data_IF_432491482296
#
_entry.id   IF_432491482296
#
_cell.length_a   1.000
_cell.length_b   1.000
_cell.length_c   1.000
_cell.angle_alpha   90.00
_cell.angle_beta   90.00
_cell.angle_gamma   90.00
#
_symmetry.space_group_name_H-M   'P 1'
#
loop_
_entity.id
_entity.type
_entity.pdbx_description
1 polymer ?
#
# COMPACT_ATOMS: atom_id res chain seq x y z
N UNK A 1 46.02 40.58 12.12
CA UNK A 1 45.05 39.94 12.49
C UNK A 1 44.25 38.99 11.84
N UNK A 2 43.82 37.67 10.46
CA UNK A 2 43.19 37.39 9.98
C UNK A 2 42.16 36.78 10.27
N UNK A 3 41.14 36.74 10.61
CA UNK A 3 40.35 36.34 11.27
C UNK A 3 39.85 35.28 10.08
N UNK A 4 39.69 34.25 10.40
CA UNK A 4 39.61 32.65 9.37
C UNK A 4 37.91 32.08 9.79
N UNK A 5 37.16 32.70 8.42
CA UNK A 5 35.57 32.04 8.77
C UNK A 5 35.60 30.97 8.57
N UNK A 6 35.21 30.03 9.60
CA UNK A 6 34.60 28.81 9.55
C UNK A 6 33.57 28.86 8.99
N UNK A 7 33.05 28.54 7.24
CA UNK A 7 31.99 28.36 7.17
C UNK A 7 31.52 26.90 7.11
N UNK A 8 30.48 25.97 8.42
CA UNK A 8 30.16 25.05 8.26
C UNK A 8 29.27 24.58 7.12
N UNK A 9 30.03 23.35 6.27
CA UNK A 9 28.85 23.44 5.09
C UNK A 9 27.65 22.53 5.97
N UNK A 10 26.41 22.79 6.25
CA UNK A 10 25.49 21.86 6.89
C UNK A 10 25.42 20.59 5.07
N UNK A 11 25.45 19.27 5.88
CA UNK A 11 25.42 18.33 4.67
C UNK A 11 23.91 18.41 4.49
N UNK A 12 23.47 18.35 3.58
CA UNK A 12 22.49 18.06 2.87
C UNK A 12 21.87 16.62 3.26
N UNK A 13 21.03 16.44 4.02
CA UNK A 13 20.91 15.16 4.03
C UNK A 13 19.98 14.52 2.48
N UNK A 14 20.31 13.23 2.58
CA UNK A 14 20.29 12.83 1.31
C UNK A 14 18.30 12.39 1.24
N UNK A 15 17.58 12.92 -0.06
CA UNK A 15 16.17 12.14 0.19
C UNK A 15 15.79 11.23 -0.11
N UNK A 16 15.31 10.28 0.46
CA UNK A 16 14.96 8.91 0.41
C UNK A 16 14.32 9.12 -0.75
N UNK A 17 14.52 7.85 -2.02
CA UNK A 17 13.50 7.54 -3.18
C UNK A 17 12.21 7.03 -2.53
N UNK A 18 10.78 7.06 -2.81
CA UNK A 18 9.54 6.73 -3.02
C UNK A 18 9.75 5.01 -2.17
N UNK A 19 10.58 4.15 -3.19
CA UNK A 19 10.29 3.07 -3.01
C UNK A 19 10.70 2.89 -1.46
N UNK A 20 12.13 3.72 -0.66
CA UNK A 20 13.05 3.72 0.48
C UNK A 20 11.84 3.75 1.76
N UNK A 21 11.30 4.59 1.76
CA UNK A 21 10.37 5.80 2.51
C UNK A 21 8.88 4.43 2.40
N UNK A 22 8.73 3.90 1.43
CA UNK A 22 7.20 3.09 1.45
C UNK A 22 7.82 1.76 2.42
N UNK A 23 9.13 0.97 1.67
CA UNK A 23 9.62 -0.03 2.62
C UNK A 23 10.03 0.34 3.86
N UNK A 24 10.10 1.49 4.44
CA UNK A 24 10.58 1.65 5.48
C UNK A 24 9.01 1.65 6.72
N UNK A 25 8.13 2.26 6.20
CA UNK A 25 6.72 2.41 6.47
C UNK A 25 6.30 0.62 6.63
N UNK A 26 6.11 0.10 5.64
CA UNK A 26 5.93 -1.30 5.56
C UNK A 26 6.49 -1.98 7.10
N UNK A 27 8.01 -1.99 6.92
CA UNK A 27 8.97 -2.53 8.03
C UNK A 27 8.55 -1.93 9.75
N UNK A 28 8.29 -0.66 9.71
CA UNK A 28 7.67 0.44 10.84
C UNK A 28 6.04 0.25 11.39
N UNK A 29 5.44 -0.27 11.06
CA UNK A 29 3.95 0.26 10.64
C UNK A 29 3.13 -1.53 10.18
N UNK A 30 3.49 -1.53 9.14
CA UNK A 30 2.43 -2.47 8.24
C UNK A 30 2.65 -4.22 8.73
N UNK A 31 4.06 -4.37 9.33
CA UNK A 31 4.59 -5.62 10.05
C UNK A 31 4.55 -5.46 11.03
N UNK A 32 4.43 -4.58 12.08
CA UNK A 32 4.20 -4.48 13.15
C UNK A 32 2.93 -4.71 14.66
N UNK A 33 3.06 -5.52 15.21
CA UNK A 33 1.75 -6.03 16.00
C UNK A 33 1.13 -4.16 16.96
N UNK A 34 -0.16 -4.28 16.54
CA UNK A 34 -0.80 -3.43 17.25
C UNK A 34 -2.10 -3.36 18.08
N UNK A 35 -2.57 -3.30 19.23
CA UNK A 35 -3.78 -3.68 19.78
C UNK A 35 -4.89 -3.10 19.06
N UNK A 36 -5.15 -2.30 18.28
CA UNK A 36 -5.98 -2.04 17.22
C UNK A 36 -6.74 -3.39 16.56
N UNK A 37 -5.70 -4.23 16.19
CA UNK A 37 -5.53 -5.39 14.86
C UNK A 37 -5.90 -6.44 16.20
N UNK A 38 -6.23 -6.74 17.57
CA UNK A 38 -5.62 -7.38 18.70
C UNK A 38 -4.40 -8.22 18.45
N UNK A 39 -3.38 -7.59 18.58
CA UNK A 39 -2.07 -7.64 18.53
C UNK A 39 -1.09 -8.20 17.50
N UNK A 40 -2.11 -8.33 16.46
CA UNK A 40 -1.97 -8.67 15.18
C UNK A 40 -1.06 -7.53 14.12
N UNK A 41 -0.18 -7.22 13.16
CA UNK A 41 -0.09 -6.05 12.94
C UNK A 41 -1.09 -5.60 11.78
N UNK A 42 -0.78 -4.19 10.85
CA UNK A 42 -2.09 -4.24 10.10
C UNK A 42 -2.02 -4.92 8.95
N UNK A 43 -1.12 -6.12 8.31
CA UNK A 43 -1.22 -6.58 7.42
C UNK A 43 -0.13 -7.99 8.19
N UNK A 44 -1.16 -8.70 8.42
CA UNK A 44 0.04 -10.57 9.40
C UNK A 44 0.55 -10.89 8.34
N UNK A 45 0.24 -10.95 6.96
CA UNK A 45 1.02 -11.79 5.59
C UNK A 45 2.32 -11.02 5.27
N UNK A 46 2.24 -9.53 5.23
CA UNK A 46 3.29 -8.87 4.79
C UNK A 46 4.81 -9.00 5.47
N UNK A 47 4.88 -9.56 6.69
CA UNK A 47 6.46 -9.92 7.01
C UNK A 47 6.81 -11.23 5.93
N UNK A 48 6.04 -12.31 6.19
CA UNK A 48 6.53 -13.16 5.51
C UNK A 48 6.70 -12.60 4.22
N UNK A 49 6.16 -12.06 3.12
CA UNK A 49 5.94 -11.90 1.64
C UNK A 49 7.58 -10.64 1.16
N UNK A 50 7.79 -9.94 2.35
CA UNK A 50 8.84 -9.47 2.41
C UNK A 50 10.45 -9.90 2.55
N UNK A 51 9.96 -10.97 3.28
CA UNK A 51 11.22 -11.87 4.14
C UNK A 51 11.86 -12.88 2.29
N UNK A 52 10.54 -13.23 1.88
CA UNK A 52 10.35 -14.41 0.77
C UNK A 52 10.61 -13.61 -0.39
N UNK A 53 11.47 -11.95 -0.43
CA UNK A 53 11.02 -11.47 -1.53
C UNK A 53 9.93 -11.34 -2.45
N UNK A 54 8.80 -11.70 -2.29
CA UNK A 54 7.82 -11.72 -2.95
C UNK A 54 6.70 -10.58 -3.09
N UNK A 55 7.20 -9.33 -2.91
CA UNK A 55 7.06 -7.89 -2.78
C UNK A 55 8.03 -7.27 -3.80
N UNK A 56 7.50 -6.81 -5.16
CA UNK A 56 7.80 -5.83 -6.14
C UNK A 56 7.50 -4.51 -6.02
N UNK A 57 8.06 -3.80 -5.77
CA UNK A 57 7.84 -1.80 -6.05
C UNK A 57 8.34 -1.24 -7.60
N UNK A 58 7.51 -0.26 -7.67
CA UNK A 58 7.70 -0.08 -9.15
C UNK A 58 7.41 1.63 -8.64
N UNK A 59 7.83 2.52 -9.50
CA UNK A 59 7.06 3.90 -8.96
C UNK A 59 6.83 4.56 -10.48
N UNK A 60 5.50 5.19 -10.14
CA UNK A 60 5.07 6.01 -11.24
C UNK A 60 5.52 7.52 -11.65
N UNK A 61 5.24 7.50 -12.92
CA UNK A 61 5.93 8.94 -13.00
C UNK A 61 4.44 9.65 -13.86
N UNK A 62 5.03 11.05 -14.19
CA UNK A 62 3.21 11.85 -14.67
C UNK A 62 3.29 11.37 -16.33
N UNK A 63 4.29 10.48 -17.13
CA UNK A 63 4.23 9.74 -18.13
C UNK A 63 3.46 8.27 -17.69
N UNK A 64 2.83 7.86 -16.98
CA UNK A 64 2.23 6.53 -16.39
C UNK A 64 0.63 7.27 -16.87
N UNK A 65 -0.35 6.76 -17.43
CA UNK A 65 -1.48 7.06 -17.60
C UNK A 65 -2.44 5.58 -16.96
N UNK A 66 -3.23 5.46 -17.32
CA UNK A 66 -4.67 4.44 -17.07
C UNK A 66 -3.53 2.73 -18.13
N UNK A 67 -3.49 3.39 -19.03
CA UNK A 67 -3.31 2.14 -20.45
C UNK A 67 -1.79 1.57 -19.42
N UNK A 68 -0.79 2.51 -19.31
CA UNK A 68 0.56 1.80 -18.91
C UNK A 68 0.08 1.21 -17.47
N UNK A 69 -0.36 2.01 -16.34
CA UNK A 69 -0.61 1.12 -15.28
C UNK A 69 -1.25 -0.02 -15.52
N UNK A 70 -2.12 -0.49 -16.56
CA UNK A 70 -2.91 -1.38 -16.51
C UNK A 70 -2.03 -2.93 -17.16
N UNK A 71 -1.37 -1.93 -18.37
CA UNK A 71 -0.46 -3.00 -18.73
C UNK A 71 1.02 -3.55 -17.86
N UNK A 72 1.35 -2.99 -16.93
CA UNK A 72 2.51 -3.16 -15.98
C UNK A 72 1.61 -4.06 -14.70
N UNK A 73 0.25 -3.90 -14.47
CA UNK A 73 -0.41 -4.69 -13.84
C UNK A 73 -0.38 -6.43 -14.46
N UNK A 74 -1.26 -6.03 -15.69
CA UNK A 74 -1.24 -7.47 -16.63
C UNK A 74 -0.39 -8.71 -16.77
N UNK A 75 1.07 -7.83 -16.95
CA UNK A 75 2.42 -8.33 -17.34
C UNK A 75 2.93 -8.61 -16.36
N UNK A 76 2.61 -8.33 -15.23
CA UNK A 76 3.54 -8.57 -13.55
C UNK A 76 2.79 -10.45 -13.79
N UNK A 77 4.03 -11.02 -12.64
CA UNK A 77 4.51 -12.44 -12.89
C UNK A 77 4.34 -12.43 -11.66
N UNK A 78 2.95 -13.20 -11.18
CA UNK A 78 1.98 -13.98 -10.14
C UNK A 78 2.89 -14.71 -9.64
N UNK A 79 3.21 -15.59 -10.48
CA UNK A 79 3.70 -17.00 -9.74
C UNK A 79 5.39 -16.38 -9.39
N UNK A 80 5.72 -16.07 -9.52
CA UNK A 80 7.37 -15.23 -9.00
C UNK A 80 7.25 -14.41 -7.80
N UNK A 81 5.99 -13.45 -7.82
CA UNK A 81 5.91 -12.70 -6.60
C UNK A 81 4.26 -12.58 -6.58
N UNK A 82 4.03 -12.21 -5.15
CA UNK A 82 2.97 -12.31 -5.08
C UNK A 82 1.93 -11.06 -4.83
N UNK A 83 2.75 -9.62 -4.75
CA UNK A 83 2.55 -8.39 -4.50
C UNK A 83 3.34 -7.52 -5.39
N UNK A 84 2.88 -6.88 -5.77
CA UNK A 84 3.03 -5.66 -6.61
C UNK A 84 2.81 -4.59 -6.14
N UNK A 85 3.43 -3.19 -5.49
CA UNK A 85 3.21 -2.17 -5.36
C UNK A 85 3.55 -0.89 -6.15
N UNK A 86 2.98 0.12 -6.84
CA UNK A 86 2.80 0.60 -7.20
C UNK A 86 2.88 1.78 -6.45
N UNK A 87 3.93 2.78 -6.66
CA UNK A 87 4.09 4.21 -6.14
C UNK A 87 3.94 5.51 -6.72
N UNK A 88 2.97 6.64 -6.58
CA UNK A 88 3.26 7.54 -7.17
C UNK A 88 2.97 8.97 -6.47
N UNK A 89 3.86 10.08 -6.56
CA UNK A 89 3.61 10.90 -5.88
C UNK A 89 1.82 11.38 -5.86
N UNK A 90 1.82 11.92 -4.28
CA UNK A 90 0.26 12.16 -4.33
C UNK A 90 -0.67 13.49 -5.43
N UNK A 91 0.22 14.25 -5.85
CA UNK A 91 -0.11 15.28 -6.82
C UNK A 91 0.04 14.71 -8.44
N UNK A 92 0.20 13.64 -8.30
CA UNK A 92 -0.45 13.30 -9.95
C UNK A 92 -1.66 12.79 -10.06
N UNK A 93 -2.43 11.92 -8.81
CA UNK A 93 -3.95 11.53 -8.84
C UNK A 93 -4.14 12.00 -7.07
N UNK A 94 -5.42 12.99 -7.38
CA UNK A 94 -5.85 13.08 -6.31
C UNK A 94 -6.71 11.85 -5.18
N UNK A 95 -6.86 12.01 -4.36
CA UNK A 95 -7.78 11.15 -4.10
C UNK A 95 -9.26 10.33 -4.78
N UNK A 96 -9.90 11.39 -4.98
CA UNK A 96 -11.43 10.79 -5.88
C UNK A 96 -10.23 9.99 -7.25
N UNK A 97 -9.31 10.42 -7.94
CA UNK A 97 -8.87 10.35 -8.95
C UNK A 97 -8.38 8.79 -8.98
N UNK A 98 -7.38 8.75 -7.14
CA UNK A 98 -7.12 7.44 -7.27
C UNK A 98 -8.22 6.51 -6.75
N UNK A 99 -9.42 6.51 -6.54
CA UNK A 99 -10.65 5.77 -6.18
C UNK A 99 -11.21 5.33 -7.24
N UNK A 100 -11.06 6.36 -8.22
CA UNK A 100 -12.02 5.87 -9.89
C UNK A 100 -11.00 4.92 -10.62
N UNK A 101 -9.69 5.27 -10.19
CA UNK A 101 -8.60 4.38 -10.75
C UNK A 101 -8.41 3.04 -10.26
N UNK A 102 -8.65 2.58 -8.87
CA UNK A 102 -9.08 1.47 -8.20
C UNK A 102 -9.97 0.76 -8.77
N UNK A 103 -11.19 1.23 -8.89
CA UNK A 103 -12.41 0.80 -9.30
C UNK A 103 -12.48 0.47 -10.39
N UNK A 104 -12.00 0.53 -11.70
CA UNK A 104 -11.75 0.93 -13.27
C UNK A 104 -11.00 -0.12 -13.63
N UNK A 105 -9.36 0.09 -12.54
CA UNK A 105 -9.01 -1.41 -12.34
C UNK A 105 -9.57 -2.46 -12.24
N UNK A 106 -9.98 -2.45 -10.66
CA UNK A 106 -11.14 -3.48 -10.14
C UNK A 106 -12.06 -4.15 -11.40
N UNK A 107 -12.92 -3.63 -11.95
CA UNK A 107 -13.64 -3.77 -12.79
C UNK A 107 -13.27 -5.16 -14.15
N UNK A 108 -11.99 -4.58 -14.35
CA UNK A 108 -11.27 -5.34 -15.63
C UNK A 108 -10.60 -6.73 -15.11
N UNK A 109 -9.89 -6.62 -14.00
CA UNK A 109 -8.95 -7.42 -13.55
C UNK A 109 -9.42 -8.27 -12.20
N UNK A 110 -11.03 -7.97 -12.07
CA UNK A 110 -11.37 -9.38 -10.33
C UNK A 110 -11.44 -10.43 -11.13
N UNK A 111 -12.10 -10.52 -12.12
CA UNK A 111 -12.38 -11.75 -13.16
C UNK A 111 -11.11 -12.16 -13.62
N UNK A 112 -10.11 -11.82 -13.22
CA UNK A 112 -8.28 -12.63 -13.81
C UNK A 112 -7.81 -12.76 -12.28
N UNK A 113 -8.83 -12.69 -11.45
CA UNK A 113 -8.01 -13.10 -9.81
C UNK A 113 -7.06 -12.13 -9.32
N UNK A 114 -7.14 -10.79 -9.83
CA UNK A 114 -6.33 -9.51 -9.80
C UNK A 114 -7.24 -8.95 -8.94
N UNK A 115 -7.02 -8.04 -8.20
CA UNK A 115 -7.25 -7.51 -7.07
C UNK A 115 -6.02 -5.96 -6.98
N UNK A 116 -7.11 -4.72 -7.24
CA UNK A 116 -6.13 -3.56 -6.48
C UNK A 116 -6.94 -2.66 -5.08
N UNK A 117 -6.01 -2.67 -4.33
CA UNK A 117 -6.35 -1.71 -3.21
C UNK A 117 -5.46 -0.90 -3.37
N UNK A 118 -6.00 0.54 -3.15
CA UNK A 118 -5.85 1.86 -2.96
C UNK A 118 -5.55 2.40 -1.70
N UNK A 119 -4.37 3.36 -1.63
CA UNK A 119 -4.23 4.54 -0.27
C UNK A 119 -3.64 5.49 -0.98
N UNK A 120 -4.12 6.75 -0.50
CA UNK A 120 -3.88 7.75 -0.57
C UNK A 120 -3.94 8.78 0.76
N UNK A 121 -2.46 10.07 0.77
CA UNK A 121 -2.24 10.18 1.79
C UNK A 121 -3.44 11.09 2.46
N UNK A 122 -4.30 11.57 1.34
CA UNK A 122 -5.78 12.64 1.80
C UNK A 122 -7.15 11.43 2.25
N UNK A 123 -6.93 10.43 2.56
CA UNK A 123 -8.16 9.44 2.39
C UNK A 123 -8.03 9.22 3.70
N UNK A 124 -8.94 9.33 4.36
CA UNK A 124 -9.19 8.87 6.04
C UNK A 124 -9.26 7.61 6.04
N UNK A 125 -8.45 6.64 6.03
CA UNK A 125 -8.09 4.84 6.77
C UNK A 125 -7.95 5.20 8.15
N UNK A 126 -8.80 4.43 8.96
CA UNK A 126 -8.52 3.92 10.27
C UNK A 126 -9.31 2.86 11.05
N UNK A 127 -8.34 2.35 11.53
CA UNK A 127 -8.95 1.37 12.75
C UNK A 127 -8.91 1.57 13.35
N UNK A 128 -9.77 1.74 14.42
CA UNK A 128 -10.08 2.97 16.00
C UNK A 128 -9.60 4.12 15.62
N UNK A 129 -8.60 4.44 16.64
CA UNK A 129 -7.52 5.56 16.34
C UNK A 129 -5.75 5.41 15.47
N UNK A 130 -5.93 4.13 14.42
CA UNK A 130 -4.73 4.02 14.49
C UNK A 130 -5.56 4.43 12.61
N UNK A 131 -4.43 5.50 11.92
CA UNK A 131 -4.59 5.79 10.51
C UNK A 131 -3.49 4.63 9.81
N UNK A 132 -4.48 4.38 9.11
CA UNK A 132 -3.61 3.17 7.88
C UNK A 132 -2.60 3.48 6.80
N UNK A 133 -2.99 5.06 6.57
CA UNK A 133 -2.49 5.57 4.96
C UNK A 133 -0.96 5.48 5.08
N UNK A 134 -0.13 5.93 4.04
CA UNK A 134 1.48 5.71 4.26
C UNK A 134 2.07 6.92 4.49
N UNK A 135 0.63 8.17 3.90
CA UNK A 135 0.56 9.50 4.37
C UNK A 135 1.58 10.35 3.53
N UNK A 136 2.34 9.71 2.34
CA UNK A 136 3.35 10.62 1.88
C UNK A 136 3.35 10.18 0.12
N UNK A 137 2.91 9.49 -0.44
CA UNK A 137 2.68 8.75 -1.57
C UNK A 137 1.26 7.90 -1.96
N UNK A 138 1.20 8.30 -3.22
CA UNK A 138 -0.48 7.33 -3.91
C UNK A 138 0.09 6.26 -3.85
N UNK A 139 -0.03 4.99 -3.28
CA UNK A 139 -0.14 3.53 -3.98
C UNK A 139 -1.51 2.93 -4.12
N UNK A 140 -1.10 1.96 -5.04
CA UNK A 140 -1.79 1.02 -5.51
C UNK A 140 -0.91 -0.35 -4.74
N UNK A 141 -1.55 -1.19 -4.27
CA UNK A 141 -1.15 -2.78 -3.99
C UNK A 141 -2.62 -3.57 -4.82
N UNK A 142 -1.35 -4.41 -5.62
CA UNK A 142 -1.97 -5.49 -6.69
C UNK A 142 -1.64 -6.73 -5.96
N UNK A 143 -2.83 -7.61 -5.88
CA UNK A 143 -2.39 -9.25 -5.18
C UNK A 143 -2.86 -9.99 -6.21
N UNK A 144 -3.02 -11.24 -5.91
CA UNK A 144 -3.90 -12.14 -6.21
C UNK A 144 -5.40 -12.06 -5.00
N UNK A 145 -6.82 -11.53 -5.56
CA UNK A 145 -8.19 -11.83 -5.16
C UNK A 145 -8.61 -13.06 -3.95
N UNK A 146 -8.12 -14.40 -5.21
CA UNK A 146 -8.69 -15.16 -3.85
C UNK A 146 -7.36 -15.67 -2.68
N UNK A 147 -6.16 -15.16 -3.07
CA UNK A 147 -5.36 -15.25 -1.80
C UNK A 147 -5.87 -14.10 -0.57
N UNK A 148 -6.01 -13.05 -1.07
CA UNK A 148 -6.33 -11.56 -0.30
C UNK A 148 -7.81 -12.55 0.30
N UNK A 149 -8.42 -12.76 -0.42
CA UNK A 149 -9.80 -13.41 0.43
C UNK A 149 -9.83 -14.84 1.26
N UNK A 150 -8.84 -15.59 0.84
CA UNK A 150 -8.74 -16.80 1.95
C UNK A 150 -7.95 -16.12 3.18
N UNK A 151 -6.93 -15.03 3.25
CA UNK A 151 -6.43 -14.54 4.32
C UNK A 151 -7.20 -14.31 5.35
N UNK A 152 -7.97 -12.90 4.35
CA UNK A 152 -9.05 -12.46 5.14
C UNK A 152 -9.97 -13.30 6.19
N UNK A 153 -10.31 -14.39 5.58
CA UNK A 153 -11.24 -15.41 6.07
C UNK A 153 -10.40 -16.16 7.45
N UNK A 154 -9.20 -16.44 7.09
CA UNK A 154 -8.67 -16.60 8.03
C UNK A 154 -8.09 -16.17 9.47
N UNK A 155 -9.12 -14.87 9.23
CA UNK A 155 -8.81 -13.77 10.11
C UNK A 155 -10.07 -13.69 10.92
N UNK A 156 -10.85 -14.10 10.23
CA UNK A 156 -12.36 -13.70 10.93
C UNK A 156 -12.68 -14.11 12.27
N UNK A 157 -11.69 -15.26 12.13
CA UNK A 157 -12.17 -16.43 13.73
C UNK A 157 -11.44 -15.82 14.90
N UNK A 158 -10.66 -14.55 14.74
CA UNK A 158 -9.51 -14.30 15.34
C UNK A 158 -10.33 -12.98 16.08
N UNK A 159 -9.30 -12.16 16.88
CA UNK A 159 -9.33 -10.47 17.33
C UNK A 159 -9.14 -10.00 16.17
N UNK A 160 -8.72 -9.63 15.49
CA UNK A 160 -8.46 -8.76 14.09
C UNK A 160 -9.40 -7.94 13.63
N UNK A 161 -10.46 -8.32 13.29
CA UNK A 161 -11.33 -7.31 13.16
C UNK A 161 -12.23 -6.57 14.18
N UNK A 162 -11.92 -7.45 15.30
CA UNK A 162 -13.18 -6.51 16.45
C UNK A 162 -12.89 -5.17 16.46
N UNK A 163 -12.02 -4.71 16.68
CA UNK A 163 -12.28 -3.39 16.29
C UNK A 163 -12.14 -2.32 15.42
N UNK A 164 -12.56 -3.33 14.21
CA UNK A 164 -12.89 -2.35 12.57
C UNK A 164 -14.38 -1.79 12.76
N UNK A 165 -14.34 -0.65 12.21
CA UNK A 165 -15.66 -0.14 11.77
C UNK A 165 -16.28 -0.85 11.17
N UNK A 166 -17.49 -0.72 11.31
CA UNK A 166 -18.46 -1.73 10.12
C UNK A 166 -18.32 -1.27 8.81
N UNK A 167 -18.68 -0.60 8.28
CA UNK A 167 -18.63 0.61 7.11
C UNK A 167 -17.59 0.48 6.76
N UNK A 168 -16.24 0.62 7.17
CA UNK A 168 -15.39 0.16 6.64
C UNK A 168 -14.77 -0.69 6.21
N UNK A 169 -15.03 -1.98 6.98
CA UNK A 169 -14.63 -3.29 6.81
C UNK A 169 -15.30 -3.61 5.52
N UNK A 170 -17.07 -3.31 5.35
CA UNK A 170 -17.76 -3.56 4.33
C UNK A 170 -17.04 -2.47 2.80
N UNK A 171 -16.41 -1.84 3.03
CA UNK A 171 -15.99 -0.46 2.24
C UNK A 171 -14.86 -1.39 1.26
N UNK A 172 -13.83 -2.21 2.28
CA UNK A 172 -12.55 -2.99 1.81
C UNK A 172 -12.71 -3.89 1.93
N UNK A 173 -13.84 -4.68 1.74
CA UNK A 173 -14.21 -6.40 1.67
C UNK A 173 -15.18 -6.39 0.73
N UNK A 174 -16.14 -5.92 0.70
CA UNK A 174 -17.47 -6.27 0.51
C UNK A 174 -17.52 -6.28 -1.11
N UNK A 175 -16.86 -5.71 -1.78
CA UNK A 175 -16.14 -5.83 -3.59
C UNK A 175 -16.11 -6.90 -3.74
N UNK A 176 -14.77 -7.17 -3.34
CA UNK A 176 -13.93 -8.67 -3.77
C UNK A 176 -14.85 -9.86 -3.31
N UNK A 177 -15.90 -9.58 -2.34
CA UNK A 177 -16.85 -11.35 -2.36
C UNK A 177 -18.25 -11.26 -3.71
N UNK A 178 -18.06 -10.31 -4.00
CA UNK A 178 -19.12 -9.96 -5.05
C UNK A 178 -18.79 -11.30 -6.32
#
# INVERSE_FOLDING_TARGET
MTIVQHTKQKKKKKKNSPTEDVKKWIKNFVTVPHPAFGNLPPCPFAQKAIVEKKVEFQELSNLDDFKSIYQRIWTFDFEAKEVLVLIANKELFSATDTEILADELNFRLMSHDIVVLEDHPNTVEKVANVKLNQGTYMLLLVQSLSRLNKFAKMLDSGPYYKKWDKKYLESVRGFREK
#
